data_IF_272894493169
#
_entry.id   IF_272894493169
#
_cell.length_a   1.000
_cell.length_b   1.000
_cell.length_c   1.000
_cell.angle_alpha   90.00
_cell.angle_beta   90.00
_cell.angle_gamma   90.00
#
_symmetry.space_group_name_H-M   'P 1'
#
loop_
_entity.id
_entity.type
_entity.pdbx_description
1 polymer ?
#
# COMPACT_ATOMS: atom_id res chain seq x y z
N UNK A 1 -6.10 -13.36 -9.87
CA UNK A 1 -5.17 -12.26 -11.20
C UNK A 1 -5.83 -11.86 -11.88
N UNK A 2 -5.64 -10.49 -12.37
CA UNK A 2 -6.25 -9.40 -13.25
C UNK A 2 -5.13 -9.07 -14.47
N UNK A 3 -5.75 -9.90 -15.59
CA UNK A 3 -4.85 -8.87 -16.95
C UNK A 3 -6.16 -8.92 -17.99
N UNK A 4 -5.34 -8.16 -18.95
CA UNK A 4 -5.84 -6.99 -19.80
C UNK A 4 -4.56 -7.41 -21.04
N UNK A 5 -4.99 -8.36 -22.14
CA UNK A 5 -4.34 -8.73 -23.27
C UNK A 5 -2.77 -8.98 -22.95
N UNK A 6 -1.53 -8.49 -22.61
CA UNK A 6 -0.54 -8.59 -22.32
C UNK A 6 -0.03 -8.38 -20.90
N UNK A 7 -0.96 -7.66 -20.24
CA UNK A 7 -0.48 -7.34 -18.43
C UNK A 7 -1.24 -8.14 -18.14
N UNK A 8 -0.48 -8.69 -17.04
CA UNK A 8 -1.05 -9.66 -15.80
C UNK A 8 -0.67 -8.68 -14.30
N UNK A 9 -1.79 -8.50 -13.70
CA UNK A 9 -1.29 -8.39 -12.06
C UNK A 9 -1.99 -8.94 -11.10
N UNK A 10 -1.07 -9.14 -10.41
CA UNK A 10 -1.73 -9.75 -8.66
C UNK A 10 -2.81 -8.79 -7.86
N UNK A 11 -3.98 -9.34 -7.80
CA UNK A 11 -4.84 -8.74 -7.01
C UNK A 11 -4.48 -9.54 -5.64
N UNK A 12 -4.66 -8.38 -4.37
CA UNK A 12 -4.47 -8.95 -3.25
C UNK A 12 -5.81 -8.10 -2.63
N UNK A 13 -6.43 -9.04 -2.01
CA UNK A 13 -7.52 -8.36 -1.26
C UNK A 13 -6.78 -7.42 0.37
N UNK A 14 -7.23 -6.24 0.12
CA UNK A 14 -6.57 -5.64 1.78
C UNK A 14 -7.23 -4.57 2.38
N UNK A 15 -8.21 -5.00 3.03
CA UNK A 15 -9.50 -4.59 3.62
C UNK A 15 -8.79 -3.85 5.13
N UNK A 16 -9.89 -2.80 5.24
CA UNK A 16 -9.25 -1.84 6.54
C UNK A 16 -9.65 -0.83 6.59
N UNK A 17 -9.68 0.58 5.28
CA UNK A 17 -9.71 1.10 4.74
C UNK A 17 -11.19 1.25 4.65
N UNK A 18 -11.80 0.49 3.90
CA UNK A 18 -12.85 -0.50 2.98
C UNK A 18 -13.17 -1.80 3.08
N UNK A 19 -14.27 -2.33 3.56
CA UNK A 19 -14.65 -3.80 3.16
C UNK A 19 -13.53 -4.41 1.94
N UNK A 20 -14.16 -3.92 0.80
CA UNK A 20 -13.84 -4.25 -0.45
C UNK A 20 -12.28 -4.09 -0.99
N UNK A 21 -11.63 -3.36 -0.83
CA UNK A 21 -10.07 -2.76 -0.77
C UNK A 21 -9.52 -3.76 -1.33
N UNK A 22 -8.17 -3.35 -2.71
CA UNK A 22 -8.04 -4.69 -3.20
C UNK A 22 -6.42 -3.36 -3.46
N UNK A 23 -5.54 -4.31 -3.53
CA UNK A 23 -4.41 -3.50 -4.22
C UNK A 23 -3.51 -4.29 -5.22
N UNK A 24 -3.11 -4.01 -6.13
CA UNK A 24 -2.59 -4.87 -7.35
C UNK A 24 -1.07 -4.84 -7.51
N UNK A 25 -0.68 -5.41 -7.97
CA UNK A 25 0.92 -5.35 -8.03
C UNK A 25 1.06 -5.94 -9.76
N UNK A 26 2.37 -5.69 -10.11
CA UNK A 26 3.22 -6.56 -11.18
C UNK A 26 3.88 -5.05 -12.10
N UNK A 27 4.67 -5.97 -12.88
CA UNK A 27 5.44 -4.84 -14.24
C UNK A 27 5.94 -3.74 -13.51
N UNK A 28 6.30 -3.90 -12.20
CA UNK A 28 7.44 -3.01 -11.76
C UNK A 28 6.51 -1.81 -10.99
N UNK A 29 5.37 -2.03 -10.74
CA UNK A 29 4.32 -1.16 -9.98
C UNK A 29 3.34 -2.22 -8.91
N UNK A 30 3.65 -1.38 -7.46
CA UNK A 30 2.27 -1.64 -6.81
C UNK A 30 1.05 -0.91 -6.46
N UNK A 31 0.42 -0.91 -6.64
CA UNK A 31 -0.94 0.02 -6.46
C UNK A 31 -1.42 -0.32 -5.30
N UNK A 32 -1.05 0.61 -4.26
CA UNK A 32 -1.58 0.73 -3.16
C UNK A 32 -2.69 0.86 -2.97
N UNK A 33 -3.65 2.26 -3.77
CA UNK A 33 -4.40 2.25 -3.36
C UNK A 33 -4.61 3.16 -1.72
N UNK A 34 -5.87 3.30 -1.46
CA UNK A 34 -6.25 3.91 0.15
C UNK A 34 -5.42 2.87 1.21
N UNK A 35 -4.54 2.08 0.98
CA UNK A 35 -3.73 1.23 2.01
C UNK A 35 -2.66 1.77 2.55
N UNK A 36 -1.75 2.51 1.75
CA UNK A 36 -0.61 3.00 2.04
C UNK A 36 -0.79 4.17 1.26
N UNK A 37 0.07 5.14 1.56
CA UNK A 37 0.17 6.29 0.90
C UNK A 37 1.95 6.17 1.16
N UNK A 38 2.82 7.50 0.54
CA UNK A 38 4.17 7.56 0.69
C UNK A 38 4.68 7.58 1.97
N UNK A 39 3.82 8.44 3.20
CA UNK A 39 4.23 8.81 4.79
C UNK A 39 3.37 8.24 5.35
N UNK A 40 2.20 7.80 4.84
CA UNK A 40 1.07 7.24 6.08
C UNK A 40 0.49 6.18 5.78
N UNK A 41 -0.92 5.73 6.20
CA UNK A 41 -1.44 4.62 5.58
C UNK A 41 -2.97 5.43 5.30
N UNK A 42 -4.06 4.47 4.84
CA UNK A 42 -5.24 4.74 4.99
C UNK A 42 -6.02 5.00 5.90
N UNK A 43 -7.22 5.87 6.31
CA UNK A 43 -7.68 5.44 7.73
C UNK A 43 -8.52 4.79 7.87
N UNK A 44 -9.15 4.64 9.00
CA UNK A 44 -9.61 3.42 9.28
C UNK A 44 -11.28 3.81 10.29
N UNK A 45 -11.29 5.35 10.44
CA UNK A 45 -12.21 5.84 11.58
C UNK A 45 -13.48 6.24 11.10
N UNK A 46 -13.82 5.80 9.59
CA UNK A 46 -14.82 5.99 8.96
C UNK A 46 -16.10 5.01 8.95
N UNK A 47 -17.42 5.08 8.76
CA UNK A 47 -17.99 3.89 8.53
C UNK A 47 -17.42 2.63 7.33
N UNK A 48 -17.52 1.75 8.17
CA UNK A 48 -17.04 0.68 6.98
C UNK A 48 -15.31 0.12 7.42
N UNK A 49 -14.80 1.74 8.02
CA UNK A 49 -13.36 1.27 8.44
C UNK A 49 -13.02 -0.24 9.47
N UNK A 50 -12.26 -0.71 9.45
CA UNK A 50 -11.69 -1.71 10.40
C UNK A 50 -10.13 -1.75 10.66
N UNK A 51 -9.62 -1.46 11.87
CA UNK A 51 -8.56 -1.34 12.53
C UNK A 51 -7.88 -2.55 12.71
N UNK A 52 -8.62 -3.86 13.18
CA UNK A 52 -7.88 -4.71 12.91
C UNK A 52 -7.56 -5.17 11.30
N UNK A 53 -8.63 -5.16 10.57
CA UNK A 53 -8.11 -5.65 8.90
C UNK A 53 -6.90 -4.72 8.59
N UNK A 54 -7.05 -3.34 8.95
CA UNK A 54 -6.27 -2.86 8.63
C UNK A 54 -4.65 -3.24 8.65
N UNK A 55 -4.66 -3.56 9.60
CA UNK A 55 -3.33 -3.81 10.48
C UNK A 55 -2.84 -5.53 10.07
N UNK A 56 -3.70 -6.38 9.65
CA UNK A 56 -3.28 -7.55 9.20
C UNK A 56 -3.15 -7.32 7.57
N UNK A 57 -3.80 -6.67 7.10
CA UNK A 57 -3.62 -5.95 5.28
C UNK A 57 -2.34 -5.33 4.94
N UNK A 58 -1.94 -4.55 6.53
CA UNK A 58 -0.48 -3.65 6.44
C UNK A 58 0.91 -4.90 7.01
N UNK A 59 0.61 -5.68 7.08
CA UNK A 59 1.29 -6.94 7.54
C UNK A 59 1.76 -7.43 6.20
N UNK A 60 0.72 -7.82 5.62
CA UNK A 60 0.59 -8.81 4.85
C UNK A 60 1.03 -7.96 3.07
N UNK A 61 0.96 -6.33 3.44
CA UNK A 61 1.87 -5.71 2.28
C UNK A 61 2.92 -5.79 2.34
N UNK A 62 3.14 -5.42 3.76
CA UNK A 62 5.25 -5.46 4.08
C UNK A 62 5.85 -6.65 3.32
N UNK A 63 5.34 -7.99 3.69
CA UNK A 63 5.56 -9.16 3.41
C UNK A 63 5.86 -9.29 1.95
N UNK A 64 4.85 -8.92 0.82
CA UNK A 64 4.16 -8.96 -0.39
C UNK A 64 5.70 -7.83 -0.61
N UNK A 65 5.68 -6.41 0.00
CA UNK A 65 6.53 -5.63 -0.45
C UNK A 65 8.25 -6.27 -0.25
N UNK A 66 8.18 -6.55 0.93
CA UNK A 66 10.08 -7.20 1.05
C UNK A 66 10.26 -8.46 -0.07
N UNK A 67 9.23 -8.85 -0.77
CA UNK A 67 10.00 -10.02 -1.66
C UNK A 67 9.69 -9.50 -3.11
N UNK A 68 9.21 -8.37 -3.15
CA UNK A 68 9.55 -7.84 -5.04
C UNK A 68 10.71 -6.81 -4.82
N UNK A 69 11.17 -6.60 -6.24
CA UNK A 69 12.57 -5.88 -6.37
C UNK A 69 12.08 -4.44 -5.86
N UNK A 70 13.28 -4.02 -5.16
CA UNK A 70 13.30 -2.81 -3.98
C UNK A 70 13.11 -1.30 -5.10
N UNK A 71 13.63 -1.33 -6.30
CA UNK A 71 13.19 -0.79 -7.49
C UNK A 71 12.10 -0.14 -7.95
N UNK A 72 11.19 -1.18 -7.62
CA UNK A 72 9.37 -1.14 -8.34
C UNK A 72 8.95 -0.12 -7.42
N UNK A 73 8.21 0.22 -7.84
CA UNK A 73 7.47 1.72 -7.66
C UNK A 73 6.48 1.05 -6.93
N UNK A 74 6.03 2.21 -5.82
CA UNK A 74 4.82 2.08 -4.62
C UNK A 74 3.47 3.46 -5.20
N UNK A 75 2.65 3.15 -5.80
CA UNK A 75 1.98 4.31 -6.22
C UNK A 75 0.45 4.54 -5.55
N UNK A 76 0.22 5.23 -4.61
CA UNK A 76 -0.79 5.29 -3.73
C UNK A 76 -2.01 5.86 -4.90
N UNK A 77 -3.23 5.74 -3.84
CA UNK A 77 -4.61 6.30 -4.24
C UNK A 77 -4.49 7.98 -4.59
N UNK A 78 -4.01 8.79 -3.35
CA UNK A 78 -3.60 9.59 -2.93
C UNK A 78 -2.35 10.36 -2.40
N UNK A 79 -1.73 11.22 -3.04
CA UNK A 79 -0.51 12.51 -1.87
C UNK A 79 -1.08 12.91 -0.54
N UNK A 80 -1.10 11.92 0.47
CA UNK A 80 -1.35 12.58 1.40
C UNK A 80 -0.49 12.51 2.82
N UNK A 81 -0.09 14.08 3.28
CA UNK A 81 0.65 13.76 4.39
C UNK A 81 0.02 14.87 5.42
N UNK A 82 0.00 14.01 6.80
CA UNK A 82 -0.78 14.57 7.75
C UNK A 82 -0.18 16.44 8.12
N UNK A 83 1.11 16.68 8.14
CA UNK A 83 1.68 18.12 8.27
C UNK A 83 1.58 18.72 7.03
N UNK A 84 0.70 18.21 5.60
CA UNK A 84 0.93 19.31 4.85
C UNK A 84 2.10 19.81 3.74
N UNK A 85 2.72 18.88 4.11
CA UNK A 85 3.99 18.89 3.17
C UNK A 85 4.22 18.31 1.72
N UNK A 86 4.75 19.10 0.92
CA UNK A 86 4.54 18.10 -0.25
C UNK A 86 5.50 16.80 -0.41
N UNK A 87 4.22 15.99 -1.20
CA UNK A 87 4.53 14.45 -1.39
C UNK A 87 4.42 14.13 -3.06
N UNK A 88 5.66 13.29 -3.32
CA UNK A 88 5.65 12.70 -4.62
C UNK A 88 4.90 12.17 -5.07
N UNK A 89 4.15 11.40 -6.05
CA UNK A 89 3.30 10.72 -6.82
C UNK A 89 3.81 9.06 -6.45
N UNK A 90 5.16 9.15 -6.54
CA UNK A 90 5.25 7.23 -5.84
C UNK A 90 6.88 7.44 -5.34
N UNK A 91 6.91 6.46 -4.33
CA UNK A 91 8.28 6.18 -4.12
C UNK A 91 8.73 4.83 -3.92
N UNK A 92 9.63 4.31 -4.36
CA UNK A 92 10.51 3.15 -4.51
C UNK A 92 10.18 1.97 -3.00
N UNK A 93 10.27 0.87 -3.69
CA UNK A 93 9.53 -0.16 -2.66
C UNK A 93 10.55 -0.33 -1.05
N UNK A 94 11.72 0.29 -1.67
CA UNK A 94 12.95 -0.31 -0.96
C UNK A 94 13.11 0.98 0.37
N UNK A 95 12.73 2.33 -0.22
CA UNK A 95 12.53 3.43 0.48
C UNK A 95 11.31 3.37 1.39
N UNK A 96 10.07 3.31 0.94
CA UNK A 96 8.82 3.05 1.76
C UNK A 96 8.66 2.13 2.63
N UNK A 97 9.40 0.76 2.26
CA UNK A 97 9.64 -0.46 3.69
C UNK A 97 10.35 0.32 4.79
N UNK A 98 11.61 1.36 4.95
CA UNK A 98 12.70 2.51 5.40
C UNK A 98 11.60 3.59 6.47
N UNK A 99 11.04 4.06 4.84
CA UNK A 99 10.96 5.63 5.88
C UNK A 99 9.61 5.84 5.81
N UNK A 100 8.54 4.83 5.65
CA UNK A 100 6.91 5.00 5.72
C UNK A 100 6.43 4.22 7.35
N UNK A 101 6.46 5.38 8.11
CA UNK A 101 5.96 5.04 9.39
C UNK A 101 5.36 3.93 10.18
N UNK A 102 4.33 3.64 9.20
CA UNK A 102 3.28 2.30 9.51
C UNK A 102 4.43 0.69 9.28
N UNK A 103 5.10 0.72 7.90
CA UNK A 103 5.40 -0.07 7.79
C UNK A 103 6.74 -0.58 8.45
N UNK A 104 8.06 0.52 9.38
CA UNK A 104 8.72 0.51 9.51
C UNK A 104 8.69 0.17 11.23
N UNK A 105 7.29 0.06 11.65
CA UNK A 105 6.91 0.07 12.88
C UNK A 105 6.22 -1.54 13.27
N UNK A 106 5.73 -2.06 11.83
CA UNK A 106 5.55 -3.43 12.50
C UNK A 106 6.57 -4.42 11.93
N UNK A 107 5.97 -5.12 13.52
CA UNK A 107 6.81 -6.58 13.98
C UNK A 107 6.06 -7.67 13.58
N UNK A 108 6.43 -8.87 12.89
CA UNK A 108 5.63 -10.24 12.47
C UNK A 108 6.45 -11.08 13.69
#
# INVERSE_FOLDING_TARGET
EWSAGNIKLTVTHSPGHAPGHVTFHGHGVYHAGDLLFVKSAGRVDLPGGDPPAQQRSLINAKKILSELPPDWRLIPGHRYDPYNNEIPDWISLGEVLVYNYFLAHITE
#
